data_IF_728437985936
#
_entry.id   IF_728437985936
#
_cell.length_a   1.000
_cell.length_b   1.000
_cell.length_c   1.000
_cell.angle_alpha   90.00
_cell.angle_beta   90.00
_cell.angle_gamma   90.00
#
_symmetry.space_group_name_H-M   'P 1'
#
loop_
_entity.id
_entity.type
_entity.pdbx_description
1 polymer ?
#
# COMPACT_ATOMS: atom_id res chain seq x y z
N UNK A 1 -13.71 22.16 25.46
CA UNK A 1 -13.77 22.74 23.98
C UNK A 1 -12.14 23.63 23.86
N UNK A 2 -11.78 23.95 22.57
CA UNK A 2 -10.13 23.85 21.78
C UNK A 2 -10.49 25.48 20.97
N UNK A 3 -9.75 26.60 20.80
CA UNK A 3 -10.41 27.46 19.86
C UNK A 3 -9.42 27.37 18.41
N UNK A 4 -9.83 26.56 17.41
CA UNK A 4 -9.25 26.55 16.33
C UNK A 4 -9.70 27.01 15.28
N UNK A 5 -8.57 28.18 14.45
CA UNK A 5 -8.72 29.22 13.63
C UNK A 5 -10.09 30.22 13.64
N UNK A 6 -10.19 30.52 15.14
CA UNK A 6 -10.81 31.59 15.73
C UNK A 6 -12.06 31.20 15.68
N UNK A 7 -12.55 29.73 15.97
CA UNK A 7 -13.67 29.23 16.21
C UNK A 7 -13.39 28.21 17.45
N UNK A 8 -14.46 28.19 18.14
CA UNK A 8 -14.65 27.19 19.24
C UNK A 8 -15.00 26.06 18.89
N UNK A 9 -14.24 24.96 18.56
CA UNK A 9 -14.22 23.72 18.53
C UNK A 9 -14.28 22.37 19.89
N UNK A 10 -15.87 22.17 19.49
CA UNK A 10 -16.18 20.89 20.49
C UNK A 10 -15.39 19.28 19.62
N UNK A 11 -14.57 19.31 20.73
CA UNK A 11 -14.11 17.50 20.56
C UNK A 11 -15.27 16.80 21.72
N UNK A 12 -15.18 15.26 20.83
CA UNK A 12 -15.66 14.37 21.78
C UNK A 12 -15.28 13.81 23.00
N UNK A 13 -15.41 12.69 23.54
CA UNK A 13 -14.56 12.15 24.65
C UNK A 13 -13.83 10.92 23.45
N UNK A 14 -12.83 10.71 23.95
CA UNK A 14 -11.40 9.46 23.09
C UNK A 14 -10.67 8.68 23.88
N UNK A 15 -11.21 8.96 25.52
CA UNK A 15 -10.19 7.89 26.43
C UNK A 15 -9.89 7.17 26.14
N UNK A 16 -10.82 5.86 25.39
CA UNK A 16 -10.96 4.42 25.15
C UNK A 16 -10.67 4.43 23.99
N UNK A 17 -10.21 5.11 22.86
CA UNK A 17 -10.17 4.92 21.29
C UNK A 17 -8.58 5.69 21.04
N UNK A 18 -7.90 4.64 20.16
CA UNK A 18 -7.12 5.12 19.30
C UNK A 18 -7.44 4.84 17.51
N UNK A 19 -7.03 5.71 16.92
CA UNK A 19 -7.09 5.94 15.60
C UNK A 19 -5.14 5.94 14.74
N UNK A 20 -5.69 4.32 14.15
CA UNK A 20 -4.28 4.15 13.37
C UNK A 20 -4.36 4.68 11.83
N UNK A 21 -3.38 5.21 11.31
CA UNK A 21 -3.48 5.69 10.06
C UNK A 21 -2.10 5.14 9.68
N UNK A 22 -2.33 4.04 8.29
CA UNK A 22 -1.73 3.56 7.65
C UNK A 22 -0.63 4.77 6.59
N UNK A 23 0.09 4.93 6.48
CA UNK A 23 0.95 6.00 5.11
C UNK A 23 1.89 5.34 4.35
N UNK A 24 2.18 4.35 4.72
CA UNK A 24 3.22 3.46 3.93
C UNK A 24 3.22 3.46 2.16
N UNK A 25 2.13 3.89 2.13
CA UNK A 25 1.91 3.82 0.60
C UNK A 25 2.16 5.40 -0.34
N UNK A 26 2.26 6.08 0.95
CA UNK A 26 1.53 7.67 1.01
C UNK A 26 3.19 8.78 1.16
N UNK A 27 3.11 9.48 0.05
CA UNK A 27 4.22 10.13 0.20
C UNK A 27 5.14 9.95 -1.06
N UNK A 28 6.00 10.81 -1.71
CA UNK A 28 6.93 10.71 -3.55
C UNK A 28 8.32 11.05 -3.02
N UNK A 29 8.99 9.90 -3.17
CA UNK A 29 10.38 10.00 -3.47
C UNK A 29 11.29 11.58 -3.47
N UNK A 30 11.88 11.67 -2.51
CA UNK A 30 12.27 13.04 -2.01
C UNK A 30 13.69 13.12 -1.76
N UNK A 31 14.58 13.23 -2.71
CA UNK A 31 16.13 13.03 -2.93
C UNK A 31 16.35 11.39 -2.83
N UNK A 32 17.14 10.78 -2.86
CA UNK A 32 17.79 9.05 -2.77
C UNK A 32 17.33 8.79 -1.47
N UNK A 33 16.92 9.20 -0.55
CA UNK A 33 16.44 8.56 1.24
C UNK A 33 15.54 9.29 1.49
N UNK A 34 14.77 10.37 0.98
CA UNK A 34 13.60 10.83 1.91
C UNK A 34 12.10 10.52 1.14
N UNK A 35 11.72 10.53 1.77
CA UNK A 35 9.53 10.54 1.38
C UNK A 35 9.38 11.81 1.93
N UNK A 36 8.76 12.62 0.86
CA UNK A 36 8.04 14.06 1.20
C UNK A 36 6.42 13.92 0.75
N UNK A 37 5.80 14.25 1.84
CA UNK A 37 4.22 13.92 1.29
C UNK A 37 3.73 15.30 0.80
N UNK A 38 2.68 15.32 0.08
CA UNK A 38 2.18 16.51 -0.75
C UNK A 38 1.36 17.10 -0.24
N UNK A 39 1.00 18.57 0.04
CA UNK A 39 0.08 19.36 0.57
C UNK A 39 -0.91 18.63 0.69
N UNK A 40 -1.82 18.46 -0.25
CA UNK A 40 -2.84 17.78 -0.41
C UNK A 40 -2.90 16.65 0.18
N UNK A 41 -1.69 15.77 0.62
CA UNK A 41 -1.95 14.29 1.33
C UNK A 41 -1.84 14.51 3.22
N UNK A 42 -1.19 15.78 3.24
CA UNK A 42 -1.07 16.33 4.83
C UNK A 42 -2.40 16.85 5.19
N UNK A 43 -3.13 17.77 4.17
CA UNK A 43 -4.36 18.14 4.56
C UNK A 43 -5.48 16.93 5.06
N UNK A 44 -5.37 16.01 3.68
CA UNK A 44 -6.52 14.99 3.64
C UNK A 44 -5.96 14.02 5.34
N UNK A 45 -4.55 13.96 5.41
CA UNK A 45 -4.66 12.95 6.88
C UNK A 45 -5.14 13.92 7.88
N UNK A 46 -4.98 15.49 7.90
CA UNK A 46 -5.45 16.33 9.22
C UNK A 46 -6.93 16.46 8.80
N UNK A 47 -7.31 16.48 7.96
CA UNK A 47 -9.35 16.48 7.40
C UNK A 47 -10.05 14.93 8.57
N UNK A 48 -9.21 14.10 8.26
CA UNK A 48 -9.44 12.39 8.62
C UNK A 48 -9.52 12.60 10.09
N UNK A 49 -8.30 13.12 10.67
CA UNK A 49 -8.30 13.28 12.01
C UNK A 49 -9.03 14.38 12.92
N UNK A 50 -9.32 15.03 12.17
CA UNK A 50 -10.31 16.22 12.74
C UNK A 50 -11.60 15.73 12.71
N UNK A 51 -12.48 14.87 11.87
CA UNK A 51 -13.45 14.29 11.56
C UNK A 51 -13.35 13.37 12.74
N UNK A 52 -12.59 12.29 12.73
CA UNK A 52 -12.72 11.44 13.92
C UNK A 52 -12.63 12.49 15.42
N UNK A 53 -12.03 13.63 15.23
CA UNK A 53 -11.93 14.00 17.12
C UNK A 53 -13.51 14.71 17.25
N UNK A 54 -13.91 14.97 16.13
CA UNK A 54 -14.96 16.06 16.29
C UNK A 54 -16.51 15.01 17.07
N UNK A 55 -17.55 16.05 17.77
CA UNK A 55 -18.94 15.64 18.35
C UNK A 55 -19.72 15.05 17.22
N UNK A 56 -20.03 13.99 16.78
CA UNK A 56 -20.91 13.58 15.70
C UNK A 56 -19.96 12.66 14.35
N UNK A 57 -18.97 12.61 15.18
CA UNK A 57 -18.48 11.98 14.21
C UNK A 57 -18.46 10.40 12.95
N UNK A 58 -19.69 10.00 13.87
CA UNK A 58 -20.06 8.85 12.60
C UNK A 58 -20.76 8.74 11.83
N UNK A 59 -21.15 10.52 11.12
CA UNK A 59 -21.47 11.20 10.04
C UNK A 59 -20.18 10.96 9.37
N UNK A 60 -19.11 11.64 9.76
CA UNK A 60 -18.02 12.22 8.83
C UNK A 60 -16.59 11.52 9.04
N UNK A 61 -16.29 10.14 9.59
CA UNK A 61 -15.55 9.56 10.45
C UNK A 61 -15.98 8.40 9.81
N UNK A 62 -14.54 7.58 8.69
CA UNK A 62 -15.51 6.35 8.70
C UNK A 62 -13.85 5.11 8.34
N UNK A 63 -14.22 4.18 9.01
CA UNK A 63 -12.85 3.07 8.56
C UNK A 63 -12.53 2.69 7.48
N UNK A 64 -11.54 3.03 6.72
CA UNK A 64 -11.36 2.73 5.26
C UNK A 64 -10.14 1.75 5.04
N UNK A 65 -10.34 0.67 4.70
CA UNK A 65 -9.50 -0.49 4.23
C UNK A 65 -7.79 0.17 3.67
N UNK A 66 -6.57 -0.34 4.11
CA UNK A 66 -5.97 -0.02 3.91
C UNK A 66 -5.30 1.31 3.97
N UNK A 67 -5.97 2.34 4.70
CA UNK A 67 -5.91 3.64 5.27
C UNK A 67 -6.01 3.59 6.61
N UNK A 68 -7.10 3.33 7.46
CA UNK A 68 -7.49 4.27 8.94
C UNK A 68 -7.98 3.38 9.37
N UNK A 69 -8.35 2.95 11.00
CA UNK A 69 -8.96 2.41 11.84
C UNK A 69 -8.87 2.54 12.92
N UNK A 70 -9.81 2.89 13.34
CA UNK A 70 -10.78 3.45 15.00
C UNK A 70 -10.78 2.33 15.60
N UNK A 71 -9.69 2.10 17.06
CA UNK A 71 -10.33 0.77 17.86
C UNK A 71 -10.27 1.39 19.06
N UNK A 72 -11.14 0.16 19.54
CA UNK A 72 -11.19 0.58 21.39
C UNK A 72 -10.78 0.15 22.04
N UNK A 73 -10.73 0.46 23.18
CA UNK A 73 -9.90 -0.39 24.19
C UNK A 73 -9.62 -1.69 24.33
N UNK A 74 -11.38 -1.93 24.13
CA UNK A 74 -11.01 -3.74 24.13
C UNK A 74 -10.92 -4.12 23.15
N UNK A 75 -10.95 -3.60 21.79
CA UNK A 75 -10.26 -5.00 20.85
C UNK A 75 -8.97 -4.51 20.94
N UNK A 76 -8.09 -3.36 21.67
CA UNK A 76 -6.30 -3.51 21.74
C UNK A 76 -6.18 -4.48 22.83
N UNK A 77 -7.24 -5.11 23.78
CA UNK A 77 -7.06 -5.83 24.64
C UNK A 77 -6.71 -6.90 23.92
N UNK A 78 -7.74 -7.39 23.55
CA UNK A 78 -8.19 -9.09 22.66
C UNK A 78 -6.93 -9.28 21.95
N UNK A 79 -6.43 -7.79 21.35
CA UNK A 79 -4.88 -8.07 20.36
C UNK A 79 -3.90 -8.56 21.26
N UNK A 80 -3.83 -8.41 22.69
CA UNK A 80 -2.96 -8.36 23.68
C UNK A 80 -2.03 -6.95 23.79
N UNK A 81 -2.64 -5.90 23.24
CA UNK A 81 -1.78 -4.39 23.64
C UNK A 81 -1.36 -4.15 22.93
N UNK A 82 -1.13 -4.45 21.67
CA UNK A 82 -0.86 -4.89 20.13
C UNK A 82 -0.84 -2.96 19.96
N UNK A 83 0.20 -2.19 19.54
CA UNK A 83 -0.30 -0.90 18.83
C UNK A 83 0.22 -1.01 17.24
N UNK A 84 0.36 -2.22 17.09
CA UNK A 84 0.42 -2.58 15.50
C UNK A 84 -0.27 -1.79 14.35
N UNK A 85 -0.37 -0.86 13.57
CA UNK A 85 -1.18 -0.73 12.58
C UNK A 85 -1.96 -1.64 11.69
N UNK A 86 -1.10 -2.80 11.24
CA UNK A 86 -1.43 -3.85 10.56
C UNK A 86 -2.59 -4.91 11.19
N UNK A 87 -3.16 -4.58 12.81
CA UNK A 87 -3.51 -5.68 13.50
C UNK A 87 -4.85 -5.44 12.79
N UNK A 88 -4.99 -3.95 12.91
CA UNK A 88 -6.34 -3.61 13.05
C UNK A 88 -6.92 -2.51 11.26
N UNK A 89 -6.02 -2.41 10.65
CA UNK A 89 -6.46 -1.97 9.24
C UNK A 89 -6.60 -3.23 8.32
N UNK A 90 -7.67 -3.37 7.82
CA UNK A 90 -7.43 -4.22 7.08
C UNK A 90 -6.95 -3.71 5.77
N UNK A 91 -6.65 -5.28 4.95
CA UNK A 91 -5.76 -4.83 3.88
C UNK A 91 -5.97 -5.82 3.17
N UNK A 92 -6.96 -5.32 1.64
CA UNK A 92 -7.12 -6.16 0.40
C UNK A 92 -6.28 -7.20 0.17
N UNK A 93 -6.41 -8.45 -0.24
CA UNK A 93 -5.97 -9.02 -0.28
C UNK A 93 -6.45 -9.69 -1.63
N UNK A 94 -5.10 -8.81 -1.93
CA UNK A 94 -5.10 -9.05 -3.79
C UNK A 94 -4.49 -9.89 -4.43
N UNK A 95 -4.03 -10.79 -3.71
CA UNK A 95 -3.67 -12.71 -4.19
C UNK A 95 -5.01 -13.43 -4.16
N UNK A 96 -6.32 -13.44 -3.48
CA UNK A 96 -7.33 -13.83 -3.73
C UNK A 96 -8.07 -13.73 -4.99
N UNK A 97 -7.72 -12.95 -5.67
CA UNK A 97 -9.13 -12.16 -7.25
C UNK A 97 -7.55 -12.87 -7.76
N UNK A 98 -6.68 -12.87 -7.93
CA UNK A 98 -5.63 -14.07 -9.04
C UNK A 98 -6.18 -15.48 -9.13
N UNK A 99 -6.93 -15.96 -9.56
CA UNK A 99 -6.68 -17.85 -10.09
C UNK A 99 -5.35 -17.69 -10.31
N UNK A 100 -4.93 -18.85 -9.27
CA UNK A 100 -3.99 -19.18 -9.69
C UNK A 100 -3.36 -19.99 -10.83
N UNK A 101 -4.30 -20.85 -11.29
CA UNK A 101 -4.03 -21.20 -12.85
C UNK A 101 -3.63 -20.59 -13.67
N UNK A 102 -4.71 -19.41 -13.87
CA UNK A 102 -4.66 -18.68 -14.41
C UNK A 102 -3.12 -17.83 -15.09
N UNK A 103 -2.99 -17.71 -13.82
CA UNK A 103 -1.28 -17.04 -13.26
C UNK A 103 -0.80 -17.63 -13.91
N UNK A 104 -0.33 -19.34 -13.58
CA UNK A 104 -0.03 -20.05 -14.19
C UNK A 104 0.11 -20.29 -15.54
N UNK A 105 -0.62 -20.65 -16.06
CA UNK A 105 -1.13 -20.38 -17.74
C UNK A 105 -0.17 -18.81 -18.40
N UNK A 106 -0.14 -18.05 -17.92
CA UNK A 106 0.43 -17.14 -18.30
C UNK A 106 1.61 -16.56 -17.93
N UNK A 107 2.16 -17.25 -17.22
CA UNK A 107 3.92 -17.77 -16.80
C UNK A 107 4.36 -18.69 -17.45
N UNK A 108 3.76 -19.69 -18.33
CA UNK A 108 4.37 -20.77 -19.10
C UNK A 108 4.37 -20.47 -20.44
N UNK A 109 3.52 -19.42 -20.74
CA UNK A 109 3.18 -18.79 -21.99
C UNK A 109 4.39 -17.82 -22.24
N UNK A 110 4.53 -16.82 -21.08
CA UNK A 110 5.75 -15.87 -20.86
C UNK A 110 7.15 -16.77 -21.18
N UNK A 111 7.33 -18.01 -20.17
CA UNK A 111 8.63 -18.98 -19.85
C UNK A 111 8.99 -19.40 -21.86
N UNK A 112 7.53 -20.02 -22.64
CA UNK A 112 8.01 -20.58 -23.68
C UNK A 112 8.03 -19.32 -24.64
N UNK A 113 7.81 -17.97 -24.77
CA UNK A 113 8.30 -17.57 -25.62
C UNK A 113 9.59 -16.41 -25.35
N UNK A 114 9.85 -16.64 -24.15
CA UNK A 114 11.72 -16.21 -23.93
C UNK A 114 12.83 -17.09 -24.39
N UNK A 115 11.96 -18.43 -23.72
CA UNK A 115 12.96 -19.62 -24.31
C UNK A 115 13.32 -19.78 -25.80
N UNK A 116 11.72 -19.60 -26.39
CA UNK A 116 12.18 -19.54 -27.91
C UNK A 116 12.83 -18.40 -28.52
N UNK A 117 13.09 -17.14 -27.79
CA UNK A 117 13.77 -16.38 -28.25
C UNK A 117 15.32 -16.71 -27.60
N UNK A 118 15.51 -16.81 -26.95
CA UNK A 118 16.93 -17.14 -26.38
C UNK A 118 17.72 -18.27 -27.19
N UNK A 119 16.44 -19.60 -28.34
CA UNK A 119 17.38 -20.53 -28.68
C UNK A 119 17.39 -19.58 -30.05
N UNK A 120 16.71 -18.80 -30.85
CA UNK A 120 16.81 -18.07 -31.68
C UNK A 120 18.04 -16.91 -31.74
N UNK A 121 18.04 -16.15 -30.55
CA UNK A 121 19.43 -15.45 -30.62
C UNK A 121 21.01 -16.31 -30.91
N UNK A 122 20.46 -17.42 -29.84
CA UNK A 122 21.75 -18.65 -30.15
C UNK A 122 22.14 -19.22 -31.19
N UNK A 123 21.39 -19.29 -32.18
CA UNK A 123 21.23 -19.69 -33.50
C UNK A 123 21.74 -18.19 -34.49
N UNK A 124 21.19 -17.12 -34.69
CA UNK A 124 21.64 -16.29 -34.38
C UNK A 124 23.62 -15.87 -34.55
N UNK A 125 23.69 -16.03 -32.80
CA UNK A 125 24.84 -16.08 -32.85
C UNK A 125 26.43 -16.63 -33.52
N UNK A 126 25.63 -18.14 -32.87
CA UNK A 126 26.22 -18.99 -33.82
C UNK A 126 26.77 -18.66 -35.76
N UNK A 127 25.51 -18.44 -36.33
CA UNK A 127 25.78 -18.02 -37.53
C UNK A 127 26.60 -16.78 -37.69
N UNK A 128 26.54 -15.47 -37.00
CA UNK A 128 27.47 -14.75 -37.00
C UNK A 128 29.06 -15.00 -36.86
N UNK A 129 28.91 -15.94 -35.88
CA UNK A 129 30.64 -16.54 -35.45
C UNK A 129 30.94 -17.19 -36.93
N UNK A 130 30.45 -18.06 -37.71
CA UNK A 130 30.23 -18.79 -38.28
C UNK A 130 30.82 -17.93 -39.58
N UNK A 131 29.98 -17.02 -40.09
CA UNK A 131 29.82 -16.09 -41.12
C UNK A 131 31.92 -15.12 -40.73
N UNK A 132 32.28 -15.18 -39.93
CA UNK A 132 33.18 -14.64 -39.54
C UNK A 132 34.68 -15.17 -39.61
N UNK A 133 34.15 -16.59 -39.69
CA UNK A 133 35.37 -17.80 -39.86
C UNK A 133 35.64 -17.96 -38.50
N UNK A 134 34.71 -17.93 -37.40
CA UNK A 134 34.92 -18.61 -35.82
C UNK A 134 34.11 -19.39 -35.30
N UNK A 135 34.21 -20.53 -35.86
CA UNK A 135 32.87 -21.53 -35.79
C UNK A 135 32.30 -21.71 -34.18
N UNK A 136 31.42 -21.60 -33.51
CA UNK A 136 31.39 -22.44 -32.19
C UNK A 136 30.58 -23.39 -32.64
N UNK A 137 31.27 -24.78 -31.83
CA UNK A 137 30.90 -25.96 -32.07
C UNK A 137 30.70 -26.35 -30.33
#
# INVERSE_FOLDING_TARGET
MVEQNGKMVRYRNREDEVLFIDLRQWGEPFEKKYIQFLPEQIQQIAENFHNWQRVGYEETYYDEPEYCYSATLDEIEKKGWSLVPSKYIEFKNRDEQIDFDTKMKQLQAEMRDLLQKEEESKQQLKELFKSLGYGLE
#
